data_IF_558600341034
#
_entry.id   IF_558600341034
#
_cell.length_a   1.000
_cell.length_b   1.000
_cell.length_c   1.000
_cell.angle_alpha   90.00
_cell.angle_beta   90.00
_cell.angle_gamma   90.00
#
_symmetry.space_group_name_H-M   'P 1'
#
loop_
_entity.id
_entity.type
_entity.pdbx_description
1 polymer ?
#
# COMPACT_ATOMS: atom_id res chain seq x y z
N UNK A 1 -5.62 -5.41 -27.24
CA UNK A 1 -4.19 -4.53 -26.85
C UNK A 1 -4.00 -4.38 -25.38
N UNK A 2 -2.88 -5.27 -24.40
CA UNK A 2 -3.03 -5.01 -23.61
C UNK A 2 -2.05 -3.85 -22.79
N UNK A 3 -2.37 -2.78 -21.90
CA UNK A 3 -1.41 -1.87 -21.79
C UNK A 3 -0.85 -1.96 -20.18
N UNK A 4 0.66 -2.10 -20.05
CA UNK A 4 1.25 -1.78 -18.79
C UNK A 4 1.85 -0.55 -18.53
N UNK A 5 1.46 0.46 -17.47
CA UNK A 5 1.95 1.46 -17.78
C UNK A 5 2.10 2.10 -16.67
N UNK A 6 3.52 2.80 -16.22
CA UNK A 6 3.77 3.53 -15.14
C UNK A 6 5.07 4.71 -15.57
N UNK A 7 4.00 5.90 -15.15
CA UNK A 7 5.22 7.34 -15.31
C UNK A 7 5.90 7.77 -13.83
N UNK A 8 5.16 7.61 -12.82
CA UNK A 8 6.37 7.82 -11.15
C UNK A 8 7.85 7.42 -11.29
N UNK A 9 8.25 8.53 -11.16
CA UNK A 9 9.66 8.37 -11.03
C UNK A 9 10.00 8.43 -9.71
N UNK A 10 11.23 6.92 -9.40
CA UNK A 10 11.49 6.57 -8.32
C UNK A 10 12.64 6.70 -7.81
N UNK A 11 12.77 7.85 -6.56
CA UNK A 11 14.04 7.92 -5.79
C UNK A 11 13.66 7.43 -4.41
N UNK A 12 15.24 6.45 -4.60
CA UNK A 12 15.02 5.33 -2.97
C UNK A 12 16.30 5.42 -3.01
N UNK A 13 16.91 4.70 -1.76
CA UNK A 13 17.73 4.62 -0.51
C UNK A 13 18.22 5.51 0.02
N UNK A 14 19.18 5.40 0.90
CA UNK A 14 20.08 6.33 1.83
C UNK A 14 20.00 7.64 1.47
N UNK A 15 19.10 9.14 2.08
CA UNK A 15 19.05 10.22 1.43
C UNK A 15 18.33 10.45 0.23
N UNK A 16 17.59 9.63 0.00
CA UNK A 16 16.68 10.27 -1.44
C UNK A 16 15.54 11.33 -0.93
N UNK A 17 15.63 11.91 0.09
CA UNK A 17 15.05 13.16 0.63
C UNK A 17 15.54 14.53 -0.01
N UNK A 18 17.28 13.81 -0.79
CA UNK A 18 18.15 15.52 -0.96
C UNK A 18 17.33 15.36 -2.57
N UNK A 19 16.94 14.88 -3.21
CA UNK A 19 15.87 14.85 -4.08
C UNK A 19 15.20 16.03 -4.14
N UNK A 20 14.46 16.43 -2.56
CA UNK A 20 13.75 17.78 -2.83
C UNK A 20 13.93 18.76 -2.71
N UNK A 21 15.93 19.31 -2.39
CA UNK A 21 16.39 20.39 -3.04
C UNK A 21 16.30 20.66 -4.62
N UNK A 22 15.49 20.27 -5.23
CA UNK A 22 15.94 20.72 -6.54
C UNK A 22 14.27 21.14 -6.78
N UNK A 23 12.93 21.30 -5.81
CA UNK A 23 12.12 21.94 -5.62
C UNK A 23 12.71 23.57 -5.07
N UNK A 24 12.44 24.26 -5.87
CA UNK A 24 12.91 26.17 -5.51
C UNK A 24 11.92 26.79 -5.93
N UNK A 25 11.83 28.12 -4.93
CA UNK A 25 11.17 29.41 -5.17
C UNK A 25 9.80 28.70 -5.12
N UNK A 26 8.98 27.95 -4.69
CA UNK A 26 7.76 27.14 -5.01
C UNK A 26 7.17 27.23 -3.53
N UNK A 27 5.39 27.66 -3.86
CA UNK A 27 4.82 27.25 -2.64
C UNK A 27 4.25 26.12 -2.60
N UNK A 28 4.38 25.52 -1.70
CA UNK A 28 4.19 23.88 -1.05
C UNK A 28 3.41 23.50 -0.45
N UNK A 29 2.41 22.82 -0.28
CA UNK A 29 2.34 21.93 0.60
C UNK A 29 2.06 20.75 0.63
N UNK A 30 2.26 20.92 2.82
CA UNK A 30 2.70 19.32 2.79
C UNK A 30 1.42 18.58 3.13
N UNK A 31 0.98 17.68 2.48
CA UNK A 31 0.01 16.63 3.44
C UNK A 31 0.12 15.41 4.03
N UNK A 32 -0.03 15.16 5.37
CA UNK A 32 0.41 14.75 6.26
C UNK A 32 -0.74 14.69 6.99
N UNK A 33 -0.56 13.45 8.24
CA UNK A 33 -1.09 13.21 9.56
C UNK A 33 -0.78 14.31 11.10
N UNK A 34 -1.31 14.34 11.80
CA UNK A 34 -1.39 14.91 13.02
C UNK A 34 -0.13 14.22 13.66
N UNK A 35 0.10 12.59 14.08
CA UNK A 35 1.23 11.68 14.87
C UNK A 35 2.48 12.33 13.69
N UNK A 36 2.47 11.85 12.56
CA UNK A 36 3.70 12.79 11.34
C UNK A 36 4.36 14.26 12.19
N UNK A 37 3.11 15.02 12.30
CA UNK A 37 3.25 16.42 12.53
C UNK A 37 4.25 16.68 13.55
N UNK A 38 3.57 16.01 14.44
CA UNK A 38 3.63 15.50 15.85
C UNK A 38 5.39 15.08 15.82
N UNK A 39 5.47 14.32 15.32
CA UNK A 39 7.19 14.23 15.84
C UNK A 39 8.10 14.98 14.41
N UNK A 40 7.88 15.75 13.99
CA UNK A 40 8.81 16.87 13.40
C UNK A 40 8.71 16.47 12.13
N UNK A 41 8.41 15.24 11.25
CA UNK A 41 8.70 14.62 9.92
C UNK A 41 8.21 15.37 8.55
N UNK A 42 7.16 16.46 8.46
CA UNK A 42 7.15 17.72 7.90
C UNK A 42 8.39 18.55 7.85
N UNK A 43 8.86 18.53 8.77
CA UNK A 43 9.58 20.08 9.34
C UNK A 43 11.12 19.33 8.59
N UNK A 44 10.92 18.02 8.83
CA UNK A 44 12.89 17.29 8.14
C UNK A 44 12.20 17.16 6.59
N UNK A 45 11.37 17.11 5.94
CA UNK A 45 11.33 17.17 4.83
C UNK A 45 10.81 18.77 4.33
N UNK A 46 10.45 19.82 4.89
CA UNK A 46 10.57 21.08 4.76
C UNK A 46 12.04 21.17 4.73
N UNK A 47 12.86 21.43 5.40
CA UNK A 47 14.12 21.11 5.69
C UNK A 47 15.30 21.05 4.21
N UNK A 48 14.49 20.25 3.39
CA UNK A 48 15.68 19.93 2.20
C UNK A 48 14.76 20.89 0.85
N UNK A 49 13.63 21.82 1.05
CA UNK A 49 12.86 22.80 0.29
C UNK A 49 13.95 23.80 0.40
N UNK A 50 14.40 24.68 -1.06
CA UNK A 50 15.19 25.43 -1.11
C UNK A 50 13.81 26.64 -1.43
N UNK A 51 14.07 27.83 -0.95
CA UNK A 51 13.43 28.89 -0.37
C UNK A 51 12.03 29.29 -0.80
N UNK A 52 11.56 27.84 -0.61
CA UNK A 52 9.95 27.30 -0.86
C UNK A 52 8.99 27.68 0.82
N UNK A 53 8.05 28.15 0.13
CA UNK A 53 6.54 28.92 0.68
C UNK A 53 6.25 27.76 1.48
N UNK A 54 6.15 27.10 2.54
CA UNK A 54 5.75 25.59 2.78
C UNK A 54 4.63 26.18 3.76
N UNK A 55 3.44 24.89 3.38
CA UNK A 55 1.90 25.18 4.14
C UNK A 55 2.20 23.58 4.75
N UNK A 56 1.58 23.34 5.63
CA UNK A 56 1.13 22.10 6.47
C UNK A 56 -0.13 21.83 6.57
N UNK A 57 -0.84 20.70 5.71
CA UNK A 57 -1.85 19.88 6.51
C UNK A 57 -2.11 19.01 7.10
N UNK A 58 -1.96 18.97 7.95
CA UNK A 58 -1.78 17.89 9.13
C UNK A 58 -3.40 16.62 9.41
N UNK A 59 -4.25 17.47 8.48
CA UNK A 59 -5.95 16.77 9.12
C UNK A 59 -6.37 15.55 8.68
N UNK A 60 -5.05 14.79 8.16
CA UNK A 60 -5.48 13.57 7.76
C UNK A 60 -5.53 12.29 9.29
N UNK A 61 -6.52 11.56 8.54
CA UNK A 61 -6.91 10.70 9.31
C UNK A 61 -6.69 8.88 8.45
N UNK A 62 -6.49 8.11 9.46
CA UNK A 62 -6.45 6.50 8.85
C UNK A 62 -8.70 6.68 8.34
N UNK A 63 -8.06 5.93 7.03
CA UNK A 63 -9.25 5.46 6.40
C UNK A 63 -10.01 7.38 5.83
N UNK A 64 -9.25 8.28 5.23
CA UNK A 64 -9.80 9.32 5.30
C UNK A 64 -11.42 9.38 4.40
N UNK A 65 -11.45 10.68 5.51
CA UNK A 65 -13.31 10.44 4.89
C UNK A 65 -13.60 11.50 3.93
N UNK A 66 -14.68 11.90 3.40
CA UNK A 66 -14.59 12.68 2.39
C UNK A 66 -14.56 14.29 2.62
N UNK A 67 -14.83 14.29 3.90
CA UNK A 67 -14.72 15.69 4.77
C UNK A 67 -13.10 16.18 4.75
N UNK A 68 -12.25 15.39 5.10
CA UNK A 68 -10.42 15.73 4.92
C UNK A 68 -10.27 15.78 3.53
N UNK A 69 -10.66 15.23 2.58
CA UNK A 69 -10.31 15.86 0.98
C UNK A 69 -10.41 17.28 0.79
N UNK A 70 -12.39 17.47 1.38
CA UNK A 70 -12.80 18.87 1.26
C UNK A 70 -11.88 19.63 1.61
N UNK A 71 -12.05 19.24 3.50
CA UNK A 71 -10.71 20.61 3.93
C UNK A 71 -9.31 20.75 3.36
N UNK A 72 -8.95 19.47 2.78
CA UNK A 72 -7.47 19.76 2.04
C UNK A 72 -7.75 20.41 0.98
N UNK A 73 -8.34 20.40 0.04
CA UNK A 73 -8.91 21.50 -1.38
C UNK A 73 -8.73 22.86 -0.47
N UNK A 74 -9.80 23.09 0.37
CA UNK A 74 -10.13 24.07 1.20
C UNK A 74 -8.28 24.84 1.23
N UNK A 75 -7.66 24.23 2.17
CA UNK A 75 -6.19 24.48 2.63
C UNK A 75 -5.31 24.54 1.36
N UNK A 76 -5.41 23.87 0.13
CA UNK A 76 -4.95 24.11 -0.62
C UNK A 76 -4.77 25.40 -2.05
N UNK A 77 -6.22 25.23 -1.56
CA UNK A 77 -6.66 26.73 -2.51
C UNK A 77 -6.47 28.05 -1.27
N UNK A 78 -6.12 28.10 -0.61
CA UNK A 78 -5.45 29.37 0.47
C UNK A 78 -4.34 29.32 0.44
N UNK A 79 -3.61 28.39 0.39
CA UNK A 79 -1.70 28.11 0.17
C UNK A 79 -1.50 28.61 -1.08
N UNK A 80 -2.03 28.17 -2.25
CA UNK A 80 -2.11 28.55 -3.60
C UNK A 80 -0.62 27.69 -3.78
N UNK A 81 -0.71 26.59 -3.26
CA UNK A 81 0.64 25.83 -3.69
C UNK A 81 0.78 25.38 -5.51
N UNK A 82 2.06 25.35 -5.46
CA UNK A 82 1.90 24.63 -7.21
C UNK A 82 2.63 23.21 -7.00
N UNK A 83 3.42 22.95 -5.87
CA UNK A 83 3.93 21.78 -5.27
C UNK A 83 3.23 20.68 -4.16
N UNK A 84 2.91 19.79 -4.32
CA UNK A 84 2.38 19.08 -3.63
C UNK A 84 3.26 17.84 -2.89
N UNK A 85 3.50 17.70 -1.52
CA UNK A 85 4.19 16.63 -1.21
C UNK A 85 3.33 15.77 -0.16
N UNK A 86 2.89 14.66 -0.44
CA UNK A 86 2.03 13.58 0.67
C UNK A 86 3.42 12.76 1.35
N UNK A 87 3.39 12.97 2.84
CA UNK A 87 4.27 12.29 3.87
C UNK A 87 3.22 11.81 4.75
N UNK A 88 3.69 10.22 4.62
CA UNK A 88 2.96 9.10 5.75
C UNK A 88 2.77 7.96 5.40
N UNK A 89 1.98 7.38 5.45
CA UNK A 89 1.48 6.04 5.27
C UNK A 89 0.21 6.63 3.96
N UNK A 90 -0.40 5.21 3.33
CA UNK A 90 -1.28 5.17 2.01
C UNK A 90 -2.19 6.42 2.57
N UNK A 91 -3.09 6.25 3.72
CA UNK A 91 -4.21 7.16 4.04
C UNK A 91 -3.72 8.37 3.51
N UNK A 92 -2.74 9.01 3.58
CA UNK A 92 -1.92 10.02 3.69
C UNK A 92 -1.60 10.36 2.02
N UNK A 93 -1.26 9.92 1.38
CA UNK A 93 -0.96 9.51 -0.01
C UNK A 93 -2.33 9.58 -1.15
N UNK A 94 -2.94 8.87 -0.07
CA UNK A 94 -4.67 8.96 -0.94
C UNK A 94 -5.45 9.70 -0.22
N UNK A 95 -5.10 10.71 0.31
CA UNK A 95 -6.10 11.97 1.20
C UNK A 95 -5.33 12.82 -0.03
N UNK A 96 -3.93 12.61 -0.44
CA UNK A 96 -3.56 14.18 -0.71
C UNK A 96 -3.60 13.84 -2.30
N UNK A 97 -3.55 12.32 -3.23
CA UNK A 97 -4.19 12.22 -4.26
C UNK A 97 -5.63 12.55 -4.86
N UNK A 98 -6.54 11.97 -3.98
CA UNK A 98 -7.88 12.69 -4.03
C UNK A 98 -7.98 14.39 -3.79
N UNK A 99 -7.57 15.03 -2.94
CA UNK A 99 -7.24 16.29 -2.85
C UNK A 99 -6.46 16.83 -4.11
N UNK A 100 -6.07 16.63 -4.83
CA UNK A 100 -5.34 16.65 -5.86
C UNK A 100 -6.61 16.74 -7.18
N UNK A 101 -7.22 15.37 -7.72
CA UNK A 101 -7.99 15.30 -8.54
C UNK A 101 -9.42 16.22 -7.98
N UNK A 102 -9.34 16.31 -6.95
CA UNK A 102 -10.94 17.37 -6.01
C UNK A 102 -10.95 18.81 -7.00
N UNK A 103 -9.41 19.50 -6.76
CA UNK A 103 -8.85 20.28 -6.56
C UNK A 103 -9.34 20.58 -7.98
N UNK A 104 -8.61 19.46 -9.07
CA UNK A 104 -8.44 19.80 -10.30
C UNK A 104 -10.29 20.40 -11.05
N UNK A 105 -10.95 19.48 -10.63
CA UNK A 105 -12.47 19.40 -11.25
C UNK A 105 -13.21 20.61 -10.29
N UNK A 106 -12.98 21.44 -9.37
CA UNK A 106 -14.15 22.32 -8.56
C UNK A 106 -13.38 23.20 -8.70
N UNK A 107 -12.51 23.55 -8.73
CA UNK A 107 -10.89 24.85 -8.62
C UNK A 107 -10.85 24.71 -10.22
N UNK A 108 -10.40 24.12 -11.06
CA UNK A 108 -10.21 24.31 -12.28
C UNK A 108 -9.05 24.94 -12.28
N UNK A 109 -8.22 24.10 -11.70
CA UNK A 109 -6.48 24.44 -11.44
C UNK A 109 -5.95 23.88 -12.30
N UNK A 110 -4.63 24.44 -13.16
CA UNK A 110 -3.85 23.34 -13.86
C UNK A 110 -3.05 22.15 -13.23
N UNK A 111 -3.47 21.09 -12.51
CA UNK A 111 -3.18 20.39 -11.90
C UNK A 111 -2.02 19.98 -12.06
N UNK A 112 -2.23 19.53 -13.83
CA UNK A 112 -1.21 18.93 -14.69
C UNK A 112 0.13 19.56 -14.88
N UNK A 113 0.27 20.59 -14.32
CA UNK A 113 1.82 21.37 -14.44
C UNK A 113 2.50 21.21 -12.82
N UNK A 114 1.50 20.50 -11.58
CA UNK A 114 2.18 20.53 -10.88
C UNK A 114 3.05 19.06 -10.66
N UNK A 115 4.41 19.17 -9.92
CA UNK A 115 4.79 17.75 -9.14
C UNK A 115 3.88 17.37 -7.85
N UNK A 116 3.32 16.21 -7.76
CA UNK A 116 3.44 15.47 -6.70
C UNK A 116 3.73 14.44 -6.23
N UNK A 117 4.66 14.51 -5.37
CA UNK A 117 5.85 14.04 -4.83
C UNK A 117 5.11 12.68 -3.41
N UNK A 118 5.18 11.78 -3.26
CA UNK A 118 4.47 10.77 -2.53
C UNK A 118 5.82 10.19 -1.73
N UNK A 119 6.23 10.56 -0.33
CA UNK A 119 6.88 10.26 0.69
C UNK A 119 6.29 9.32 1.28
N UNK A 120 5.98 8.11 1.22
CA UNK A 120 5.73 7.13 2.46
C UNK A 120 6.48 6.75 3.34
N UNK A 121 5.99 6.95 4.37
CA UNK A 121 6.34 6.29 6.31
C UNK A 121 6.16 5.05 6.48
N UNK A 122 5.67 4.12 5.51
CA UNK A 122 5.20 2.57 5.81
C UNK A 122 5.44 1.91 4.16
N UNK A 123 5.87 0.97 4.63
CA UNK A 123 6.50 -0.11 3.43
C UNK A 123 4.88 -1.07 3.70
N UNK A 124 3.92 -0.55 2.86
CA UNK A 124 2.53 -1.55 2.43
C UNK A 124 1.89 -1.33 1.60
N UNK A 125 1.22 -0.34 1.37
CA UNK A 125 0.03 -0.05 0.42
C UNK A 125 0.42 0.17 -1.35
N UNK A 126 2.30 0.59 -1.42
CA UNK A 126 2.25 0.71 -2.27
C UNK A 126 1.46 1.83 -3.19
N UNK A 127 0.88 2.55 -2.46
CA UNK A 127 0.05 4.28 -3.44
C UNK A 127 0.81 5.34 -3.75
N UNK A 128 2.22 5.43 -3.22
CA UNK A 128 3.38 5.64 -3.84
C UNK A 128 3.45 5.70 -5.49
N UNK A 129 2.73 4.45 -5.77
CA UNK A 129 3.07 4.23 -7.20
C UNK A 129 1.88 3.73 -8.19
N UNK A 130 0.62 3.93 -7.66
CA UNK A 130 -0.40 3.31 -8.11
C UNK A 130 -1.54 4.46 -7.76
N UNK A 131 -2.30 3.54 -9.41
CA UNK A 131 -3.43 4.79 -9.41
C UNK A 131 -4.89 4.86 -8.71
N UNK A 132 -5.06 3.88 -7.85
CA UNK A 132 -5.95 4.05 -6.33
C UNK A 132 -5.57 5.09 -5.43
N UNK A 133 -6.94 5.44 -4.99
CA UNK A 133 -6.96 6.17 -3.79
C UNK A 133 -8.43 5.64 -3.28
N UNK A 134 -8.23 5.27 -1.78
CA UNK A 134 -9.66 4.92 -1.63
C UNK A 134 -10.00 6.05 -0.19
N UNK A 135 -11.12 6.54 -0.11
CA UNK A 135 -11.59 7.38 0.58
C UNK A 135 -13.14 7.08 0.88
N UNK A 136 -13.22 7.49 2.06
CA UNK A 136 -14.43 6.54 3.08
C UNK A 136 -15.76 7.81 3.35
N UNK A 137 -16.95 7.24 2.81
CA UNK A 137 -18.06 7.57 3.03
C UNK A 137 -18.81 7.33 3.94
N UNK A 138 -18.39 8.46 5.34
CA UNK A 138 -18.68 8.07 6.70
C UNK A 138 -20.27 7.82 6.79
N UNK A 139 -21.28 8.42 6.05
CA UNK A 139 -22.19 8.60 6.25
C UNK A 139 -23.38 7.03 5.54
N UNK A 140 -22.44 6.73 4.51
CA UNK A 140 -22.94 5.02 4.23
C UNK A 140 -22.07 4.27 4.75
N UNK A 141 -21.39 4.75 5.54
CA UNK A 141 -20.29 3.51 5.88
C UNK A 141 -19.32 2.78 4.50
N UNK A 142 -19.37 3.30 3.53
CA UNK A 142 -18.66 2.65 2.43
C UNK A 142 -17.18 3.25 2.11
N UNK A 143 -16.41 2.49 1.98
CA UNK A 143 -14.98 2.90 1.23
C UNK A 143 -15.00 2.88 -0.50
N UNK A 144 -15.04 4.12 -1.01
CA UNK A 144 -14.93 3.88 -2.48
C UNK A 144 -13.68 4.25 -3.26
N UNK A 145 -12.48 2.81 -3.89
CA UNK A 145 -11.75 3.00 -4.66
C UNK A 145 -12.09 3.93 -5.54
N UNK A 146 -11.33 5.32 -5.76
CA UNK A 146 -11.12 5.88 -6.65
C UNK A 146 -9.68 5.52 -8.26
N UNK A 147 -10.02 5.21 -9.13
CA UNK A 147 -8.61 4.59 -10.00
C UNK A 147 -8.57 5.38 -11.49
N UNK A 148 -7.67 5.93 -11.12
CA UNK A 148 -7.41 6.75 -12.60
C UNK A 148 -5.87 7.32 -12.54
N UNK A 149 -5.52 6.91 -14.02
CA UNK A 149 -3.69 7.32 -13.99
C UNK A 149 -3.96 8.73 -13.66
N UNK A 150 -4.52 9.56 -13.26
CA UNK A 150 -4.30 11.20 -13.47
C UNK A 150 -4.09 11.12 -11.38
N UNK A 151 -4.16 10.34 -10.77
CA UNK A 151 -4.27 9.83 -9.32
C UNK A 151 -2.95 9.17 -9.26
N UNK A 152 -1.59 9.15 -10.01
CA UNK A 152 -0.37 8.60 -10.03
C UNK A 152 0.42 10.27 -9.59
N UNK A 153 1.11 9.92 -8.74
CA UNK A 153 2.22 10.89 -8.02
C UNK A 153 3.25 10.73 -9.05
N UNK A 154 3.31 11.82 -9.56
CA UNK A 154 4.64 12.50 -10.48
C UNK A 154 6.54 11.59 -9.78
N UNK A 155 6.18 12.25 -8.35
CA UNK A 155 7.79 11.16 -7.84
C UNK A 155 7.23 10.37 -6.45
N UNK A 156 7.64 9.52 -6.52
CA UNK A 156 8.14 8.56 -5.43
C UNK A 156 9.29 8.56 -4.38
N UNK A 157 9.60 8.86 -3.37
CA UNK A 157 10.68 8.98 -2.50
C UNK A 157 10.87 8.28 -1.30
N UNK A 158 11.59 7.18 -1.73
CA UNK A 158 11.57 6.27 -0.42
C UNK A 158 12.99 5.95 0.02
N UNK A 159 12.84 6.45 1.28
CA UNK A 159 13.77 7.06 2.04
C UNK A 159 13.70 5.99 3.38
N UNK A 160 14.30 4.57 3.66
CA UNK A 160 13.97 4.06 4.99
C UNK A 160 14.10 4.68 6.14
N UNK A 161 14.79 5.55 6.54
CA UNK A 161 14.80 6.42 7.44
C UNK A 161 14.04 6.85 8.26
N UNK A 162 12.74 7.41 7.38
CA UNK A 162 11.52 7.56 7.63
C UNK A 162 10.50 6.60 8.24
N UNK A 163 11.27 5.12 8.12
CA UNK A 163 10.42 3.77 8.57
C UNK A 163 10.83 3.63 9.44
N UNK A 164 11.87 3.47 10.25
CA UNK A 164 12.92 3.29 11.26
C UNK A 164 11.44 3.73 12.76
N UNK A 165 11.09 4.23 12.62
CA UNK A 165 9.81 4.63 13.86
C UNK A 165 8.94 3.90 13.74
N UNK A 166 8.35 3.00 12.78
CA UNK A 166 7.25 2.50 12.27
C UNK A 166 6.96 0.99 13.42
N UNK A 167 6.17 1.10 14.29
CA UNK A 167 5.61 -0.29 15.53
C UNK A 167 5.93 -1.55 15.09
N UNK A 168 6.75 -2.43 15.39
CA UNK A 168 6.74 -3.94 15.31
C UNK A 168 4.90 -4.27 14.81
N UNK A 169 4.44 -4.12 15.05
CA UNK A 169 2.71 -4.59 14.79
C UNK A 169 2.66 -3.73 13.71
N UNK A 170 2.81 -2.60 13.22
CA UNK A 170 2.34 -1.72 11.78
C UNK A 170 3.00 -2.67 10.63
N UNK A 171 4.70 -3.06 11.19
CA UNK A 171 5.18 -3.18 10.36
C UNK A 171 5.07 -4.82 9.97
N UNK A 172 4.74 -5.71 11.00
CA UNK A 172 3.86 -7.29 10.62
C UNK A 172 2.28 -6.62 9.81
N UNK A 173 1.61 -5.76 9.83
CA UNK A 173 0.75 -5.60 9.28
C UNK A 173 0.75 -5.27 7.72
N UNK A 174 1.83 -3.98 7.46
CA UNK A 174 2.01 -3.32 6.64
C UNK A 174 2.76 -4.60 5.66
N UNK A 175 3.19 -5.74 6.29
CA UNK A 175 4.48 -6.63 5.69
C UNK A 175 4.18 -7.58 4.60
N UNK A 176 3.08 -8.03 5.79
CA UNK A 176 1.94 -9.18 5.44
C UNK A 176 1.39 -8.84 4.11
N UNK A 177 0.72 -7.41 4.21
CA UNK A 177 0.44 -6.63 2.98
C UNK A 177 0.89 -6.69 1.95
N UNK A 178 2.13 -6.38 1.70
CA UNK A 178 2.91 -6.15 0.67
C UNK A 178 3.05 -7.73 -0.01
N UNK A 179 3.00 -8.99 1.14
CA UNK A 179 3.50 -10.14 0.16
C UNK A 179 1.57 -10.47 -0.16
N UNK A 180 0.67 -10.18 0.46
CA UNK A 180 -0.78 -10.26 -0.17
C UNK A 180 -0.77 -9.61 -1.41
N UNK A 181 -0.71 -8.02 -1.49
CA UNK A 181 -0.36 -7.55 -2.85
C UNK A 181 0.40 -8.74 -4.01
N UNK A 182 1.15 -8.58 -3.93
CA UNK A 182 2.13 -9.22 -4.41
C UNK A 182 1.85 -10.79 -5.02
N UNK A 183 1.37 -11.55 -4.18
CA UNK A 183 1.18 -12.84 -4.73
C UNK A 183 -0.39 -12.93 -5.27
N UNK A 184 -1.39 -12.22 -4.66
CA UNK A 184 -2.56 -11.70 -5.71
C UNK A 184 -2.33 -10.93 -7.15
N UNK A 185 -1.13 -9.91 -7.35
CA UNK A 185 -0.63 -8.99 -8.69
C UNK A 185 -0.06 -10.32 -9.22
N UNK A 186 0.71 -11.71 -9.17
CA UNK A 186 1.18 -12.38 -9.87
C UNK A 186 -0.24 -13.35 -10.35
N UNK A 187 -0.83 -13.53 -9.41
CA UNK A 187 -2.31 -14.76 -10.30
C UNK A 187 -3.31 -14.12 -10.64
N UNK A 188 -3.34 -12.36 -10.49
CA UNK A 188 -4.80 -12.18 -10.94
C UNK A 188 -4.67 -12.72 -12.73
N UNK A 189 -6.39 -12.42 -13.04
CA UNK A 189 -6.38 -12.46 -14.17
C UNK A 189 -6.10 -11.82 -15.61
N UNK A 190 -5.39 -10.38 -14.74
CA UNK A 190 -4.95 -9.48 -15.87
C UNK A 190 -3.23 -9.46 -15.38
N UNK A 191 -2.98 -10.53 -14.87
CA UNK A 191 -1.66 -10.57 -14.62
C UNK A 191 -1.02 -10.66 -16.41
N UNK A 192 0.01 -9.90 -16.59
CA UNK A 192 1.25 -9.91 -17.61
C UNK A 192 3.13 -10.04 -17.37
N UNK A 193 3.64 -10.53 -18.06
CA UNK A 193 5.11 -10.66 -17.80
C UNK A 193 6.28 -9.62 -17.10
N UNK A 194 5.09 -8.40 -17.38
CA UNK A 194 5.64 -6.95 -17.00
C UNK A 194 5.57 -7.00 -15.39
N UNK A 195 4.30 -7.15 -15.13
CA UNK A 195 3.55 -7.60 -13.89
C UNK A 195 4.16 -8.37 -13.09
N UNK A 196 4.61 -9.33 -13.53
CA UNK A 196 5.08 -10.63 -13.04
C UNK A 196 6.56 -10.35 -12.17
N UNK A 197 7.28 -9.91 -13.20
CA UNK A 197 8.46 -9.30 -12.99
C UNK A 197 8.41 -8.48 -12.10
N UNK A 198 7.68 -7.54 -11.49
CA UNK A 198 7.60 -7.12 -10.58
C UNK A 198 7.12 -6.98 -8.94
N UNK A 199 6.16 -8.16 -9.04
CA UNK A 199 5.35 -9.06 -8.27
C UNK A 199 6.58 -10.11 -7.55
N UNK A 200 7.46 -10.89 -8.59
CA UNK A 200 8.34 -11.76 -8.20
C UNK A 200 9.22 -10.91 -7.01
N UNK A 201 9.65 -10.16 -8.01
CA UNK A 201 10.63 -9.13 -7.57
C UNK A 201 10.66 -8.98 -5.87
N UNK A 202 8.86 -8.15 -5.65
CA UNK A 202 8.48 -8.21 -4.56
C UNK A 202 8.34 -9.51 -3.13
N UNK A 203 8.33 -10.20 -3.77
CA UNK A 203 7.89 -11.52 -3.39
C UNK A 203 9.69 -12.04 -2.76
N UNK A 204 10.11 -12.07 -3.63
CA UNK A 204 11.66 -12.13 -3.20
C UNK A 204 12.05 -11.53 -1.73
N UNK A 205 11.96 -9.84 -2.50
CA UNK A 205 12.63 -9.06 -1.07
C UNK A 205 11.55 -9.18 0.01
N UNK A 206 10.19 -9.48 0.27
CA UNK A 206 9.71 -9.99 1.53
C UNK A 206 10.27 -10.96 1.93
N UNK A 207 10.49 -12.47 1.42
CA UNK A 207 11.17 -13.30 1.72
C UNK A 207 12.52 -13.02 2.82
N UNK A 208 13.23 -11.42 2.10
CA UNK A 208 14.45 -11.70 2.86
C UNK A 208 14.44 -10.53 3.76
N UNK A 209 13.30 -10.14 3.86
CA UNK A 209 13.35 -8.65 4.54
C UNK A 209 12.23 -8.00 5.58
N UNK A 210 11.29 -8.66 5.52
CA UNK A 210 9.89 -8.84 6.32
C UNK A 210 10.66 -9.02 7.96
N UNK A 211 10.87 -10.30 7.74
CA UNK A 211 10.80 -10.71 9.80
C UNK A 211 12.49 -9.74 10.12
N UNK A 212 13.44 -9.34 9.23
CA UNK A 212 14.37 -8.43 9.87
C UNK A 212 14.10 -7.14 10.28
N UNK A 213 13.25 -6.61 9.25
CA UNK A 213 12.63 -5.44 9.51
C UNK A 213 11.57 -5.43 10.63
N UNK A 214 10.69 -6.44 11.03
CA UNK A 214 10.19 -6.72 12.45
C UNK A 214 10.86 -6.87 13.61
N UNK A 215 12.04 -7.37 13.25
CA UNK A 215 13.04 -7.84 14.55
C UNK A 215 13.92 -6.84 14.98
N UNK A 216 14.10 -5.76 13.94
CA UNK A 216 15.18 -4.99 14.39
C UNK A 216 14.15 -3.62 13.80
N UNK A 217 13.16 -2.92 14.18
CA UNK A 217 13.18 -1.33 13.47
C UNK A 217 14.32 -0.83 13.02
N UNK A 218 15.72 -0.46 13.33
CA UNK A 218 16.70 -0.12 12.90
C UNK A 218 17.53 -0.49 12.06
N UNK A 219 17.30 -1.79 11.43
CA UNK A 219 17.85 -2.36 10.42
C UNK A 219 17.43 -1.41 8.77
N UNK A 220 18.15 -0.54 8.43
CA UNK A 220 18.06 0.32 7.74
C UNK A 220 17.86 -0.74 6.14
N UNK A 221 18.55 -1.34 6.19
CA UNK A 221 18.75 -2.54 5.16
C UNK A 221 17.49 -2.94 4.60
N UNK A 222 16.77 -3.74 5.56
CA UNK A 222 15.65 -4.42 5.92
C UNK A 222 14.70 -3.82 5.96
N UNK A 223 14.40 -2.60 6.03
CA UNK A 223 13.71 -1.65 5.77
C UNK A 223 13.51 -0.50 4.24
N UNK A 224 14.46 -0.83 3.70
CA UNK A 224 14.86 -0.39 2.42
C UNK A 224 14.38 -1.50 1.85
N UNK A 225 14.93 -2.54 2.01
CA UNK A 225 14.25 -3.92 1.36
C UNK A 225 12.70 -3.99 0.93
N UNK A 226 12.13 -3.94 2.14
CA UNK A 226 10.60 -3.76 2.20
C UNK A 226 9.94 -2.48 2.07
N UNK A 227 10.47 -1.29 1.72
CA UNK A 227 10.47 -0.22 1.12
C UNK A 227 9.96 -0.49 -0.39
N UNK A 228 11.65 -1.16 -0.91
CA UNK A 228 11.71 -1.51 -2.05
C UNK A 228 10.17 -2.20 -2.69
N UNK A 229 9.57 -3.51 -1.85
CA UNK A 229 9.19 -4.62 -2.14
C UNK A 229 7.59 -3.62 -1.81
N UNK A 230 7.23 -3.18 -1.15
CA UNK A 230 5.89 -2.21 -1.40
C UNK A 230 5.72 -1.93 -2.74
N UNK A 231 6.70 -0.75 -2.94
CA UNK A 231 6.59 0.17 -4.48
C UNK A 231 6.56 -1.20 -5.83
N UNK A 232 7.40 -1.96 -5.61
CA UNK A 232 7.47 -2.95 -7.02
C UNK A 232 6.18 -3.66 -6.60
N UNK A 233 5.22 -3.91 -5.52
CA UNK A 233 4.21 -4.97 -5.24
C UNK A 233 2.80 -3.56 -5.54
N UNK A 234 3.32 -2.64 -5.25
CA UNK A 234 2.71 -1.21 -6.15
C UNK A 234 2.46 -1.61 -7.10
N UNK A 235 3.40 -1.27 -8.06
CA UNK A 235 3.55 -1.37 -9.91
C UNK A 235 3.29 -2.65 -9.98
N UNK A 236 3.22 -3.95 -9.47
CA UNK A 236 2.51 -5.22 -9.76
C UNK A 236 1.08 -4.60 -10.11
N UNK A 237 0.34 -4.55 -8.81
CA UNK A 237 -1.68 -4.50 -8.71
C UNK A 237 -1.78 -3.68 -9.26
N UNK A 238 -1.24 -2.29 -9.55
CA UNK A 238 -1.78 -1.33 -10.54
C UNK A 238 -1.85 -1.34 -11.69
N UNK A 239 -1.56 -2.71 -12.39
CA UNK A 239 -1.33 -2.98 -13.66
C UNK A 239 -2.38 -4.27 -14.01
N UNK A 240 -2.23 -5.14 -12.32
CA UNK A 240 -3.22 -6.46 -12.96
C UNK A 240 -4.01 -6.36 -11.92
N UNK A 241 -4.72 -5.53 -10.85
CA UNK A 241 -5.47 -5.38 -10.27
C UNK A 241 -5.04 -6.31 -8.91
N UNK A 242 -5.83 -6.79 -8.00
CA UNK A 242 -6.08 -7.15 -7.00
C UNK A 242 -7.03 -8.88 -7.24
N UNK A 243 -7.45 -9.36 -6.31
CA UNK A 243 -7.77 -10.80 -6.18
C UNK A 243 -9.02 -10.26 -4.89
N UNK A 244 -9.49 -12.03 -4.27
CA UNK A 244 -10.33 -12.09 -3.99
C UNK A 244 -10.41 -12.06 -2.45
N UNK A 245 -8.90 -12.19 -2.14
CA UNK A 245 -8.40 -11.71 -0.64
C UNK A 245 -8.46 -10.55 -0.22
N UNK A 246 -8.35 -9.30 -1.11
CA UNK A 246 -8.65 -8.02 -0.66
C UNK A 246 -9.97 -7.51 -1.08
N UNK A 247 -10.67 -8.44 -1.98
CA UNK A 247 -12.44 -7.86 -1.90
C UNK A 247 -12.70 -8.53 -0.59
N UNK A 248 -12.46 -9.31 0.07
CA UNK A 248 -13.09 -9.66 1.49
C UNK A 248 -11.90 -8.74 2.63
N UNK A 249 -10.89 -8.51 2.26
CA UNK A 249 -10.38 -7.67 3.63
C UNK A 249 -10.96 -6.64 3.27
N UNK A 250 -11.24 -5.62 2.52
CA UNK A 250 -11.99 -4.53 2.40
C UNK A 250 -13.04 -4.45 3.20
N UNK A 251 -14.33 -5.73 2.96
CA UNK A 251 -15.72 -5.95 3.53
C UNK A 251 -15.10 -5.53 5.11
N UNK A 252 -14.34 -6.71 5.49
CA UNK A 252 -13.94 -6.94 7.21
C UNK A 252 -13.46 -5.81 7.40
N UNK A 253 -12.57 -4.70 7.28
CA UNK A 253 -11.62 -3.56 7.41
C UNK A 253 -12.88 -2.54 7.86
N UNK A 254 -14.01 -2.30 6.64
CA UNK A 254 -15.38 -1.27 6.76
C UNK A 254 -16.16 -1.84 7.94
N UNK A 255 -16.37 -3.17 8.23
CA UNK A 255 -17.50 -3.70 9.33
C UNK A 255 -16.75 -3.44 10.41
N UNK A 256 -15.48 -4.09 10.60
CA UNK A 256 -15.25 -4.64 11.93
C UNK A 256 -14.00 -3.99 12.32
N UNK A 257 -13.16 -2.60 11.53
CA UNK A 257 -12.43 -2.13 12.21
C UNK A 257 -10.77 -2.47 12.36
N UNK A 258 -10.92 -3.92 11.64
CA UNK A 258 -9.45 -4.53 11.64
C UNK A 258 -8.71 -3.73 10.78
N UNK A 259 -7.14 -3.60 11.24
CA UNK A 259 -6.59 -3.22 10.16
C UNK A 259 -6.29 -3.75 8.96
N UNK A 260 -6.11 -2.95 7.63
CA UNK A 260 -6.18 -3.72 6.42
C UNK A 260 -5.10 -4.92 6.22
N UNK A 261 -3.79 -4.58 6.24
CA UNK A 261 -2.85 -5.73 6.22
C UNK A 261 -3.36 -6.74 6.94
N UNK A 262 -4.11 -6.69 8.60
CA UNK A 262 -4.20 -7.59 9.64
C UNK A 262 -5.41 -8.73 8.95
N UNK A 263 -6.17 -8.03 7.71
CA UNK A 263 -7.27 -8.80 7.55
C UNK A 263 -6.83 -9.38 6.18
N UNK A 264 -6.13 -8.86 5.77
CA UNK A 264 -5.29 -9.44 4.50
C UNK A 264 -4.30 -10.74 4.83
N UNK A 265 -3.73 -10.68 5.96
CA UNK A 265 -2.63 -12.01 6.14
C UNK A 265 -4.08 -13.02 6.87
N UNK A 266 -4.95 -12.34 7.38
CA UNK A 266 -5.78 -13.93 8.06
C UNK A 266 -6.48 -14.36 7.57
N UNK A 267 -7.02 -13.55 5.72
CA UNK A 267 -7.48 -14.19 4.95
C UNK A 267 -6.71 -15.20 3.76
N UNK A 268 -5.47 -14.28 3.88
CA UNK A 268 -4.75 -15.10 2.51
C UNK A 268 -4.10 -16.44 2.50
N UNK A 269 -4.03 -17.24 3.67
CA UNK A 269 -3.76 -18.77 3.63
C UNK A 269 -5.25 -19.28 2.89
N UNK A 270 -6.38 -18.93 3.32
CA UNK A 270 -7.78 -19.52 3.12
C UNK A 270 -7.62 -19.50 1.15
N UNK A 271 -7.98 -18.19 1.07
CA UNK A 271 -7.99 -17.64 0.24
C UNK A 271 -6.86 -18.06 -1.19
N UNK A 272 -5.57 -18.60 -0.67
CA UNK A 272 -4.82 -19.63 -1.66
C UNK A 272 -4.91 -20.31 -1.70
N UNK A 273 -5.73 -21.26 -0.49
CA UNK A 273 -6.33 -22.77 -0.79
C UNK A 273 -7.34 -23.03 -2.01
N UNK A 274 -8.16 -22.46 -1.25
CA UNK A 274 -9.52 -22.21 -2.57
C UNK A 274 -9.18 -21.74 -4.13
N UNK A 275 -8.09 -20.79 -4.31
CA UNK A 275 -7.76 -20.35 -5.69
C UNK A 275 -6.99 -21.40 -6.33
N UNK A 276 -6.08 -22.17 -5.30
CA UNK A 276 -5.44 -23.50 -6.00
C UNK A 276 -6.37 -24.79 -6.10
N UNK A 277 -7.57 -24.65 -5.66
CA UNK A 277 -8.66 -25.81 -5.68
C UNK A 277 -7.77 -27.24 -4.60
N UNK A 278 -7.18 -26.88 -3.75
CA UNK A 278 -6.39 -27.46 -2.68
C UNK A 278 -7.04 -28.45 -1.78
N UNK A 279 -8.55 -28.40 -2.09
CA UNK A 279 -9.04 -29.12 -1.47
C UNK A 279 -9.75 -30.32 -2.15
N UNK A 280 -10.29 -29.86 -3.29
CA UNK A 280 -10.86 -30.63 -4.67
C UNK A 280 -9.95 -30.89 -6.08
N UNK A 281 -10.40 -30.29 -6.85
CA UNK A 281 -9.36 -30.24 -8.33
C UNK A 281 -8.63 -29.08 -8.57
N UNK A 282 -7.26 -29.15 -8.66
CA UNK A 282 -6.37 -28.12 -9.02
C UNK A 282 -6.78 -27.04 -10.25
N UNK A 283 -6.78 -26.08 -9.48
CA UNK A 283 -7.03 -24.75 -10.92
C UNK A 283 -5.95 -24.41 -11.57
N UNK A 284 -5.91 -23.54 -12.75
CA UNK A 284 -4.23 -23.23 -12.97
C UNK A 284 -3.40 -22.16 -12.31
N UNK A 285 -4.37 -21.61 -11.00
CA UNK A 285 -4.06 -20.55 -10.38
C UNK A 285 -2.95 -22.14 -9.29
N UNK A 286 -2.81 -22.94 -9.23
CA UNK A 286 -1.72 -23.69 -8.40
C UNK A 286 -0.80 -23.76 -9.81
N UNK A 287 -0.68 -23.50 -10.63
CA UNK A 287 0.78 -23.74 -10.97
C UNK A 287 1.11 -22.72 -10.97
N UNK A 288 0.30 -21.42 -10.86
CA UNK A 288 0.89 -19.68 -9.90
C UNK A 288 1.62 -19.90 -9.06
N UNK A 289 1.27 -20.53 -8.17
CA UNK A 289 1.52 -20.38 -6.76
C UNK A 289 2.87 -21.65 -6.74
N UNK A 290 3.00 -22.67 -7.59
CA UNK A 290 4.18 -23.70 -7.24
C UNK A 290 5.36 -22.84 -8.00
N UNK A 291 5.22 -21.94 -9.45
CA UNK A 291 5.97 -21.12 -9.96
C UNK A 291 6.27 -19.91 -8.27
N UNK A 292 5.11 -20.09 -8.05
CA UNK A 292 5.90 -18.70 -6.56
C UNK A 292 7.11 -19.61 -5.56
N UNK A 293 6.50 -21.15 -5.22
CA UNK A 293 7.23 -21.49 -4.54
C UNK A 293 8.56 -21.70 -5.30
N UNK A 294 8.73 -21.77 -6.01
CA UNK A 294 10.37 -22.03 -6.63
C UNK A 294 11.16 -20.75 -6.29
N UNK A 295 10.12 -19.53 -7.14
CA UNK A 295 11.00 -18.40 -6.54
C UNK A 295 11.60 -18.51 -5.16
N UNK A 296 10.61 -19.37 -3.71
CA UNK A 296 11.27 -19.07 -2.55
C UNK A 296 11.87 -20.00 -2.07
N UNK A 297 12.30 -21.04 -3.30
CA UNK A 297 13.05 -22.76 -2.72
C UNK A 297 12.28 -23.14 -1.79
N UNK A 298 11.12 -23.58 -2.50
CA UNK A 298 9.98 -24.07 -1.35
C UNK A 298 9.41 -25.37 -2.53
N UNK A 299 9.70 -25.61 -3.83
CA UNK A 299 9.16 -26.36 -4.29
C UNK A 299 9.42 -27.95 -4.31
N UNK A 300 8.53 -28.50 -4.79
CA UNK A 300 8.18 -30.10 -4.36
C UNK A 300 7.76 -30.74 -5.53
N UNK A 301 7.94 -32.43 -5.71
CA UNK A 301 7.86 -32.79 -7.12
C UNK A 301 6.86 -32.61 -7.66
N UNK A 302 5.65 -32.31 -6.77
CA UNK A 302 4.05 -31.70 -7.07
C UNK A 302 3.89 -30.72 -7.28
N UNK A 303 2.78 -30.01 -8.37
CA UNK A 303 1.64 -28.90 -8.11
C UNK A 303 1.74 -28.25 -7.03
N UNK A 304 0.60 -29.61 -6.49
CA UNK A 304 -0.18 -29.50 -5.23
C UNK A 304 0.80 -29.11 -4.03
N UNK A 305 1.77 -29.90 -4.13
CA UNK A 305 2.73 -30.30 -2.39
C UNK A 305 3.16 -28.67 -2.87
N UNK A 306 3.92 -28.20 -3.93
CA UNK A 306 4.27 -27.16 -3.71
C UNK A 306 3.68 -25.71 -3.66
N UNK A 307 2.21 -25.92 -3.90
CA UNK A 307 0.93 -24.78 -3.58
C UNK A 307 0.85 -24.96 -2.16
N UNK A 308 0.62 -26.27 -1.83
CA UNK A 308 0.16 -26.13 -0.22
C UNK A 308 1.99 -25.97 0.60
N UNK A 309 2.98 -25.93 0.34
CA UNK A 309 4.06 -25.50 0.58
C UNK A 309 4.21 -23.66 0.58
N UNK A 310 3.27 -23.16 -0.34
CA UNK A 310 3.51 -21.67 -0.21
C UNK A 310 2.41 -20.83 0.81
N UNK A 311 1.32 -21.80 0.84
CA UNK A 311 0.21 -21.74 1.76
C UNK A 311 0.75 -21.91 3.47
N UNK A 312 1.32 -22.83 3.49
CA UNK A 312 2.17 -23.13 4.97
C UNK A 312 3.25 -21.67 5.28
N UNK A 313 3.61 -21.09 3.78
CA UNK A 313 4.72 -20.58 4.01
C UNK A 313 4.00 -18.75 4.84
N UNK A 314 2.98 -18.39 4.01
CA UNK A 314 2.02 -17.46 4.64
C UNK A 314 1.62 -17.48 6.17
N UNK A 315 1.00 -18.79 6.25
CA UNK A 315 0.45 -19.40 7.59
C UNK A 315 2.19 -19.03 8.74
N UNK A 316 3.57 -19.46 8.11
CA UNK A 316 4.32 -19.20 8.77
C UNK A 316 4.49 -17.28 9.38
N UNK A 317 4.12 -16.54 8.22
CA UNK A 317 4.67 -15.17 8.35
C UNK A 317 3.84 -15.16 9.33
N UNK A 318 2.46 -15.35 9.24
CA UNK A 318 1.25 -14.63 10.45
C UNK A 318 1.98 -15.15 11.70
N UNK A 319 2.55 -16.26 11.62
CA UNK A 319 3.10 -16.99 13.44
C UNK A 319 4.07 -16.21 13.51
N UNK A 320 5.04 -15.85 12.96
CA UNK A 320 6.36 -15.34 13.37
C UNK A 320 6.30 -13.63 13.42
N UNK A 321 5.27 -13.58 12.54
CA UNK A 321 5.27 -11.86 13.16
C UNK A 321 3.73 -11.70 13.98
N UNK A 322 3.58 -12.34 15.18
CA UNK A 322 2.47 -12.73 16.06
C UNK A 322 1.44 -11.93 15.66
N UNK A 323 0.90 -11.97 14.71
CA UNK A 323 -0.31 -11.65 14.38
C UNK A 323 -1.68 -12.71 14.69
N UNK A 324 -2.85 -12.12 14.90
CA UNK A 324 -3.97 -12.85 15.10
C UNK A 324 -3.70 -14.15 13.70
N UNK A 325 -4.07 -15.41 13.85
CA UNK A 325 -4.38 -16.74 13.08
C UNK A 325 -5.67 -16.53 12.41
N UNK A 326 -7.03 -16.20 12.98
CA UNK A 326 -8.44 -16.30 12.92
C UNK A 326 -8.86 -14.64 12.75
N UNK A 327 -9.80 -14.92 12.48
CA UNK A 327 -10.96 -13.41 12.80
C UNK A 327 -11.58 -13.19 14.36
N UNK A 328 -11.82 -14.80 14.78
CA UNK A 328 -11.95 -14.60 16.14
C UNK A 328 -11.23 -14.20 16.40
N UNK A 329 -9.86 -14.35 17.04
CA UNK A 329 -8.53 -14.03 17.84
C UNK A 329 -8.33 -12.30 17.13
N UNK A 330 -9.19 -11.98 16.45
CA UNK A 330 -8.67 -10.40 15.90
C UNK A 330 -9.77 -9.63 16.28
N UNK A 331 -10.66 -10.13 17.08
CA UNK A 331 -11.67 -9.69 17.57
C UNK A 331 -13.26 -9.45 16.79
N UNK A 332 -13.44 -10.23 16.15
CA UNK A 332 -14.50 -10.39 14.71
C UNK A 332 -15.51 -11.70 15.84
N UNK A 333 -16.96 -11.33 16.34
CA UNK A 333 -17.92 -12.15 17.03
C UNK A 333 -18.53 -13.25 15.74
N UNK A 334 -18.34 -14.14 15.81
CA UNK A 334 -18.82 -15.03 14.92
C UNK A 334 -20.22 -15.33 14.62
N UNK A 335 -21.23 -14.57 15.62
CA UNK A 335 -22.81 -14.14 15.17
C UNK A 335 -23.01 -13.54 13.88
N UNK A 336 -21.47 -12.12 14.16
CA UNK A 336 -21.66 -11.27 13.06
C UNK A 336 -21.38 -11.54 11.56
N UNK A 337 -20.79 -13.02 11.03
CA UNK A 337 -20.74 -13.05 10.13
C UNK A 337 -22.10 -13.40 9.10
N UNK A 338 -22.95 -13.73 9.58
CA UNK A 338 -24.10 -13.90 8.24
C UNK A 338 -24.41 -12.52 7.50
N UNK A 339 -24.00 -11.53 7.87
CA UNK A 339 -23.96 -9.95 7.39
C UNK A 339 -23.23 -9.81 6.26
N UNK A 340 -21.74 -10.19 6.70
CA UNK A 340 -20.40 -9.93 5.68
C UNK A 340 -21.12 -11.11 4.38
N UNK A 341 -21.91 -12.30 4.16
CA UNK A 341 -21.96 -12.81 3.05
C UNK A 341 -22.94 -11.80 1.86
N UNK A 342 -23.48 -10.82 2.75
CA UNK A 342 -24.45 -9.98 1.56
C UNK A 342 -23.70 -8.62 1.36
N UNK A 343 -22.52 -8.27 1.56
CA UNK A 343 -21.41 -6.72 1.18
C UNK A 343 -21.38 -7.12 -0.39
N UNK A 344 -21.49 -6.85 -1.01
CA UNK A 344 -21.34 -6.77 -2.30
C UNK A 344 -20.03 -7.46 -2.82
N UNK A 345 -20.03 -8.10 -3.77
CA UNK A 345 -19.10 -8.91 -4.71
C UNK A 345 -18.75 -7.93 -5.94
#
# INVERSE_FOLDING_TARGET
>A
MEEFSFSTRIFFGEGALERLRRVQDKKVMIVTDRFMAGIGVPDKVAGHLTRCQVSVFDGVVPDPPIEVVAAGVQALQDCGAEVMIAVGGGSTIDAAKAIRAVAKETLHIDTDRWECFAVPTTSGTGSEVSRFAVITDQEKGVKYPLVEDSLLPDIAILDAELTTSVPPTVTADTGIDVFTHAVEAFVSTEASDFSDAAAEKAIKLVKRHLLPAYQNPEDRKARQGMHNASCLAGIAFSNSGLGLNHGMAHALGARFHIPHGRANGILLPYVMSFNAGCAEQLTSTAKRYARISRLLELESSSVRQSALNLIRTARRYIEKLNMPSTLQAAGVNAAEFEEIGRAHV
#
